data_IF_975787103392
#
_entry.id   IF_975787103392
#
_cell.length_a   1.000
_cell.length_b   1.000
_cell.length_c   1.000
_cell.angle_alpha   90.00
_cell.angle_beta   90.00
_cell.angle_gamma   90.00
#
_symmetry.space_group_name_H-M   'P 1'
#
loop_
_entity.id
_entity.type
_entity.pdbx_description
1 polymer ?
#
# COMPACT_ATOMS: atom_id res chain seq x y z
N UNK A 1 -21.42 42.36 -33.17
CA UNK A 1 -21.60 41.15 -32.12
C UNK A 1 -21.32 39.93 -32.41
N UNK A 2 -20.09 39.43 -32.01
CA UNK A 2 -20.09 38.28 -31.77
C UNK A 2 -19.13 37.82 -30.52
N UNK A 3 -19.70 36.95 -29.58
CA UNK A 3 -18.72 36.74 -28.62
C UNK A 3 -18.13 35.25 -29.09
N UNK A 4 -16.95 35.20 -29.16
CA UNK A 4 -15.82 34.20 -29.53
C UNK A 4 -15.97 33.71 -27.83
N UNK A 5 -16.24 32.58 -28.41
CA UNK A 5 -15.95 31.56 -26.67
C UNK A 5 -14.55 30.68 -27.22
N UNK A 6 -13.72 31.30 -26.74
CA UNK A 6 -12.52 30.62 -26.84
C UNK A 6 -12.07 30.23 -25.12
N UNK A 7 -12.47 29.12 -25.00
CA UNK A 7 -12.44 28.11 -24.06
C UNK A 7 -11.79 26.74 -24.03
N UNK A 8 -10.83 26.92 -25.36
CA UNK A 8 -9.69 25.43 -25.01
C UNK A 8 -8.43 26.00 -24.80
N UNK A 9 -8.35 25.69 -23.41
CA UNK A 9 -7.04 25.96 -22.88
C UNK A 9 -6.30 24.36 -23.23
N UNK A 10 -4.88 24.44 -23.78
CA UNK A 10 -4.12 23.46 -24.03
C UNK A 10 -3.78 22.98 -22.53
N UNK A 11 -3.58 21.66 -22.56
CA UNK A 11 -2.99 21.08 -21.23
C UNK A 11 -2.06 21.70 -20.97
N UNK A 12 -0.71 21.68 -21.84
CA UNK A 12 -0.01 22.60 -21.79
C UNK A 12 0.25 23.83 -20.67
N UNK A 13 -1.06 25.04 -21.12
CA UNK A 13 -1.10 25.94 -20.15
C UNK A 13 -1.41 25.90 -18.85
N UNK A 14 -2.42 24.63 -18.55
CA UNK A 14 -2.47 24.49 -17.33
C UNK A 14 -1.59 24.14 -16.04
N UNK A 15 0.02 23.34 -17.45
CA UNK A 15 0.52 22.75 -16.63
C UNK A 15 1.77 23.56 -16.03
N UNK A 16 1.68 24.69 -17.33
CA UNK A 16 2.61 25.90 -17.07
C UNK A 16 2.09 26.74 -15.39
N UNK A 17 0.78 27.20 -15.71
CA UNK A 17 0.40 27.58 -14.61
C UNK A 17 0.48 26.82 -13.07
N UNK A 18 0.53 25.86 -13.05
CA UNK A 18 0.81 25.46 -12.05
C UNK A 18 2.24 25.01 -11.68
N UNK A 19 3.27 25.12 -12.48
CA UNK A 19 4.56 25.44 -12.08
C UNK A 19 4.69 26.83 -11.65
N UNK A 20 4.22 27.84 -12.18
CA UNK A 20 3.99 28.93 -11.67
C UNK A 20 3.47 29.83 -9.99
N UNK A 21 2.65 28.73 -9.68
CA UNK A 21 1.63 29.13 -8.23
C UNK A 21 1.97 28.63 -7.20
N UNK A 22 3.34 27.42 -7.35
CA UNK A 22 3.83 26.86 -6.42
C UNK A 22 5.00 27.58 -5.99
N UNK A 23 4.69 28.14 -4.94
CA UNK A 23 5.77 28.86 -4.16
C UNK A 23 6.83 27.87 -3.26
N UNK A 24 8.28 28.02 -3.20
CA UNK A 24 9.09 27.16 -2.42
C UNK A 24 8.78 26.71 -1.44
N UNK A 25 7.56 26.47 -0.73
CA UNK A 25 7.22 25.99 0.80
C UNK A 25 6.21 25.20 0.83
N UNK A 26 5.79 24.59 -0.48
CA UNK A 26 4.89 23.21 -0.16
C UNK A 26 5.55 22.36 -0.42
N UNK A 27 5.38 21.38 0.64
CA UNK A 27 6.19 19.48 0.52
C UNK A 27 5.61 19.28 -0.68
N UNK A 28 6.60 18.13 -1.51
CA UNK A 28 6.51 17.32 -2.47
C UNK A 28 6.15 15.99 -2.41
N UNK A 29 5.62 15.57 -3.25
CA UNK A 29 5.61 14.10 -3.10
C UNK A 29 5.52 13.35 -4.10
N UNK A 30 5.95 12.39 -4.78
CA UNK A 30 5.72 11.33 -6.03
C UNK A 30 7.70 11.17 -6.63
N UNK A 31 8.44 11.81 -5.70
CA UNK A 31 9.66 11.93 -6.12
C UNK A 31 10.33 10.21 -5.56
N UNK A 32 11.31 9.45 -6.29
CA UNK A 32 11.92 8.40 -6.48
C UNK A 32 11.51 8.10 -4.96
N UNK A 33 10.73 6.57 -4.70
CA UNK A 33 10.94 5.70 -3.63
C UNK A 33 12.22 5.34 -2.90
N UNK A 34 13.13 5.32 -3.65
CA UNK A 34 14.44 5.22 -2.94
C UNK A 34 15.13 6.41 -2.04
N UNK A 35 14.25 7.36 -1.99
CA UNK A 35 14.85 8.28 -1.24
C UNK A 35 14.05 8.52 0.33
N UNK A 36 14.39 8.56 1.06
CA UNK A 36 14.50 8.00 2.57
C UNK A 36 13.33 9.15 2.96
N UNK A 37 13.13 10.43 2.59
CA UNK A 37 12.23 11.25 2.83
C UNK A 37 10.84 10.85 2.07
N UNK A 38 10.44 10.05 1.29
CA UNK A 38 9.36 9.62 0.59
C UNK A 38 8.93 8.17 1.79
N UNK A 39 10.09 7.43 2.30
CA UNK A 39 9.28 6.51 2.81
C UNK A 39 8.21 6.54 3.67
N UNK A 40 7.58 5.24 3.93
CA UNK A 40 6.90 5.20 4.57
C UNK A 40 6.77 4.52 5.61
N UNK A 41 5.49 4.96 6.98
CA UNK A 41 5.49 4.14 8.37
C UNK A 41 4.39 3.12 8.16
N UNK A 42 5.19 1.78 8.62
CA UNK A 42 3.89 0.67 9.00
C UNK A 42 4.16 0.22 10.54
N UNK A 43 3.14 0.23 11.29
CA UNK A 43 2.81 -0.41 12.85
C UNK A 43 1.90 -1.28 12.24
N UNK A 44 1.67 -2.39 12.92
CA UNK A 44 0.77 -3.69 13.31
C UNK A 44 0.27 -4.20 14.25
N UNK A 45 -0.02 -4.07 15.21
CA UNK A 45 -0.93 -5.11 16.26
C UNK A 45 -2.02 -6.01 16.00
N UNK A 46 -2.30 -7.13 16.57
CA UNK A 46 -3.52 -7.92 16.50
C UNK A 46 -3.10 -8.97 17.57
N UNK A 47 -4.40 -9.65 17.11
CA UNK A 47 -4.42 -11.23 18.18
C UNK A 47 -3.45 -12.30 16.99
N UNK A 48 -3.59 -11.98 15.75
CA UNK A 48 -3.03 -12.65 14.74
C UNK A 48 -1.50 -12.19 14.36
N UNK A 49 -1.09 -11.24 14.82
CA UNK A 49 0.57 -10.45 14.78
C UNK A 49 1.15 -10.82 16.25
N UNK A 50 2.30 -10.87 15.71
CA UNK A 50 4.00 -11.24 17.03
C UNK A 50 3.81 -9.81 16.91
N UNK A 51 4.29 -10.24 18.43
CA UNK A 51 4.62 -8.86 19.64
C UNK A 51 5.80 -8.20 19.25
N UNK A 52 6.42 -7.36 19.34
CA UNK A 52 7.65 -7.13 19.40
C UNK A 52 8.62 -7.55 17.85
N UNK A 53 8.41 -7.59 17.05
CA UNK A 53 8.66 -8.30 15.75
C UNK A 53 8.69 -6.56 15.00
N UNK A 54 10.29 -6.75 14.31
CA UNK A 54 10.78 -5.95 13.88
C UNK A 54 11.10 -6.22 12.15
N UNK A 55 10.82 -4.98 11.19
CA UNK A 55 10.46 -5.82 9.79
C UNK A 55 11.51 -4.96 9.66
N UNK A 56 12.69 -5.35 8.30
CA UNK A 56 13.48 -4.63 7.16
C UNK A 56 12.93 -3.89 6.52
N UNK A 57 13.24 -2.24 6.47
CA UNK A 57 12.57 -1.97 5.29
C UNK A 57 12.01 -2.88 4.00
N UNK A 58 10.24 -2.57 3.25
CA UNK A 58 9.77 -3.98 2.44
C UNK A 58 9.10 -2.75 1.86
N UNK A 59 8.67 -3.10 0.67
CA UNK A 59 7.85 -2.80 -0.19
C UNK A 59 6.73 -2.82 -0.10
N UNK A 60 5.64 -1.88 0.01
CA UNK A 60 4.39 -2.09 -0.26
C UNK A 60 3.90 -3.27 -0.95
N UNK A 61 4.12 -3.52 -2.04
CA UNK A 61 3.58 -4.68 -2.42
C UNK A 61 3.41 -5.87 -1.49
N UNK A 62 4.30 -5.95 -0.85
CA UNK A 62 4.28 -7.10 0.21
C UNK A 62 2.95 -7.10 1.48
N UNK A 63 2.23 -6.00 1.25
CA UNK A 63 1.30 -5.67 2.20
C UNK A 63 0.06 -6.82 1.68
N UNK A 64 -0.13 -6.75 0.23
CA UNK A 64 -0.66 -8.01 -0.43
C UNK A 64 -1.08 -9.41 0.34
N UNK A 65 0.07 -9.72 0.48
CA UNK A 65 0.48 -11.05 1.00
C UNK A 65 0.23 -11.33 2.68
N UNK A 66 0.39 -10.10 3.19
CA UNK A 66 -0.54 -9.69 4.62
C UNK A 66 -1.61 -9.36 4.89
N UNK A 67 -2.64 -9.03 3.66
CA UNK A 67 -3.76 -8.94 3.91
C UNK A 67 -4.67 -10.06 3.73
N UNK A 68 -4.08 -10.78 2.43
CA UNK A 68 -4.98 -12.39 2.46
C UNK A 68 -4.56 -13.39 3.48
N UNK A 69 -3.34 -13.78 3.98
CA UNK A 69 -3.17 -13.79 5.43
C UNK A 69 -4.02 -13.91 6.10
N UNK A 70 -4.24 -12.45 6.71
CA UNK A 70 -5.40 -11.89 7.98
C UNK A 70 -6.47 -12.15 7.72
N UNK A 71 -6.99 -12.28 6.38
CA UNK A 71 -8.62 -12.42 6.19
C UNK A 71 -8.94 -13.86 5.99
N UNK A 72 -7.85 -14.75 5.52
CA UNK A 72 -7.71 -16.04 5.19
C UNK A 72 -8.47 -16.53 3.95
N UNK A 73 -7.98 -15.06 2.95
CA UNK A 73 -8.37 -15.36 1.06
C UNK A 73 -7.58 -16.56 0.53
N UNK A 74 -7.96 -16.81 -0.55
CA UNK A 74 -7.00 -17.86 -1.43
C UNK A 74 -5.92 -15.88 -1.22
N UNK A 75 -4.47 -16.30 -1.94
CA UNK A 75 -3.68 -15.32 -2.20
C UNK A 75 -3.97 -15.44 -3.75
N UNK A 76 -4.03 -15.08 -4.55
CA UNK A 76 -4.04 -14.16 -6.08
C UNK A 76 -2.65 -13.84 -6.58
N UNK A 77 -2.04 -13.97 -8.03
CA UNK A 77 -1.00 -13.53 -8.26
C UNK A 77 -0.53 -11.78 -7.74
N UNK A 78 0.25 -11.72 -7.25
CA UNK A 78 1.04 -10.45 -6.87
C UNK A 78 2.78 -10.25 -7.14
N UNK A 79 2.86 -8.96 -7.11
CA UNK A 79 4.44 -8.72 -6.80
C UNK A 79 5.15 -9.36 -5.95
N UNK A 80 4.36 -9.28 -4.77
CA UNK A 80 5.42 -9.60 -3.63
C UNK A 80 6.09 -10.87 -3.10
N UNK A 81 7.15 -10.76 -2.59
CA UNK A 81 7.57 -11.83 -2.09
C UNK A 81 7.17 -12.83 -1.24
N UNK A 82 6.74 -14.31 -1.52
CA UNK A 82 6.22 -15.43 -0.49
C UNK A 82 6.83 -15.55 0.68
N UNK A 83 6.30 -15.57 1.97
CA UNK A 83 7.44 -15.73 2.81
C UNK A 83 7.84 -14.55 3.99
N UNK A 84 7.91 -13.43 3.52
CA UNK A 84 8.14 -12.65 4.23
C UNK A 84 7.36 -11.88 5.14
N UNK A 85 5.93 -12.13 4.89
CA UNK A 85 5.16 -11.66 5.66
C UNK A 85 4.92 -12.84 7.11
N UNK A 86 5.45 -14.13 6.94
CA UNK A 86 5.33 -15.00 7.63
C UNK A 86 5.80 -14.85 9.03
N UNK A 87 6.84 -14.38 8.40
CA UNK A 87 7.65 -13.79 9.97
C UNK A 87 6.76 -12.87 11.00
N UNK A 88 5.85 -12.42 10.53
CA UNK A 88 4.60 -11.18 11.25
C UNK A 88 3.78 -12.01 11.96
N UNK A 89 3.34 -12.70 10.91
CA UNK A 89 2.06 -13.37 11.76
C UNK A 89 2.09 -14.54 12.44
N UNK A 90 0.93 -14.66 13.19
CA UNK A 90 0.79 -15.79 14.38
C UNK A 90 0.37 -17.19 13.47
N UNK A 91 1.16 -18.11 13.25
CA UNK A 91 0.81 -19.46 12.88
C UNK A 91 -0.57 -19.62 13.35
N UNK A 92 -2.11 -19.66 12.86
CA UNK A 92 -3.06 -20.13 13.43
C UNK A 92 -2.64 -21.63 14.01
N UNK A 93 -3.14 -21.72 14.95
CA UNK A 93 -3.23 -23.27 15.67
C UNK A 93 -4.48 -24.22 14.83
N UNK A 94 -4.24 -24.78 13.78
CA UNK A 94 -5.46 -25.48 13.24
C UNK A 94 -5.96 -26.76 14.52
N UNK A 95 -6.91 -26.15 14.61
CA UNK A 95 -7.67 -27.32 15.50
C UNK A 95 -8.00 -27.94 14.66
N UNK A 96 -7.98 -28.88 15.02
CA UNK A 96 -8.42 -30.12 13.65
C UNK A 96 -9.84 -30.36 14.03
N UNK A 97 -10.40 -30.09 12.72
CA UNK A 97 -12.17 -30.20 12.70
C UNK A 97 -12.29 -31.65 13.29
N UNK A 98 -13.07 -32.12 14.06
CA UNK A 98 -13.16 -33.34 14.48
C UNK A 98 -14.10 -33.63 13.66
N UNK A 99 -14.59 -34.34 13.05
CA UNK A 99 -15.17 -35.02 12.06
C UNK A 99 -16.26 -35.90 12.99
N UNK A 100 -17.45 -34.89 13.10
CA UNK A 100 -18.96 -35.49 14.16
C UNK A 100 -18.96 -36.36 12.50
N UNK A 101 -18.55 -37.76 13.15
CA UNK A 101 -19.32 -39.41 12.30
C UNK A 101 -20.68 -38.91 13.04
N UNK A 102 -22.06 -38.81 12.17
CA UNK A 102 -23.10 -38.66 12.67
C UNK A 102 -23.57 -39.95 12.24
N UNK A 103 -24.26 -41.03 12.92
CA UNK A 103 -24.83 -42.05 13.00
C UNK A 103 -26.19 -42.58 11.58
#
# INVERSE_FOLDING_TARGET
MGIQNTNVRNYGDIQAMHSEVHGDNIGTYGNDFNDPTTHTIFFAMGPSIKKGVELPSIQNVEFMNLWTALLGIPAVENDGEKGVMDTIIRKKKIEKQEVIDIP
#
